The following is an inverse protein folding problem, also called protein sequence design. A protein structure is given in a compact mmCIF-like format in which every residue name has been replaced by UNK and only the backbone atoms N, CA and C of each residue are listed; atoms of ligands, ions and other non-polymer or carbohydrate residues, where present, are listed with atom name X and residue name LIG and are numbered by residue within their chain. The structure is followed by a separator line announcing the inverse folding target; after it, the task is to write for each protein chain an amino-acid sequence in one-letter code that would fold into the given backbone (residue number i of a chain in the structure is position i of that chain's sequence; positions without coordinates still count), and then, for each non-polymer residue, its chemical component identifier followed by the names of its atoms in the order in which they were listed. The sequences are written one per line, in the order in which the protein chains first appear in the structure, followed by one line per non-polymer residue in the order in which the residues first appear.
data_IF_140181168164
#
_entry.id   IF_140181168164
#
_cell.length_a   1.000
_cell.length_b   1.000
_cell.length_c   1.000
_cell.angle_alpha   90.00
_cell.angle_beta   90.00
_cell.angle_gamma   90.00
#
_symmetry.space_group_name_H-M   'P 1'
#
loop_
_entity.id
_entity.type
_entity.pdbx_description
1 polymer ?
#
# COMPACT_ATOMS: atom_id res chain seq x y z
N UNK A 1 -5.98 25.62 4.57
CA UNK A 1 -4.75 24.84 4.12
C UNK A 1 -4.95 23.50 3.95
N UNK A 2 -5.08 22.95 5.21
CA UNK A 2 -4.96 21.31 5.34
C UNK A 2 -6.08 20.83 4.45
N UNK A 3 -7.40 21.03 4.54
CA UNK A 3 -8.70 20.53 3.55
C UNK A 3 -8.01 20.61 2.33
N UNK A 4 -7.47 21.32 1.82
CA UNK A 4 -6.83 21.58 0.36
C UNK A 4 -6.14 20.92 0.08
N UNK A 5 -5.03 20.28 1.19
CA UNK A 5 -3.48 19.68 0.92
C UNK A 5 -4.36 18.03 1.13
N UNK A 6 -5.24 17.37 1.69
CA UNK A 6 -5.86 16.10 2.05
C UNK A 6 -6.58 16.34 0.55
N UNK A 7 -7.45 16.72 0.32
CA UNK A 7 -8.01 16.85 -1.53
C UNK A 7 -6.59 16.65 -2.56
N UNK A 8 -5.35 17.50 -2.46
CA UNK A 8 -4.70 17.33 -3.68
C UNK A 8 -3.63 15.68 -3.23
N UNK A 9 -3.92 15.34 -1.87
CA UNK A 9 -3.07 13.84 -1.30
C UNK A 9 -3.85 12.76 -1.96
N UNK A 10 -5.62 12.99 -1.25
CA UNK A 10 -6.52 11.91 -2.32
C UNK A 10 -6.34 12.00 -3.71
N UNK A 11 -6.20 13.28 -4.54
CA UNK A 11 -6.29 12.97 -5.93
C UNK A 11 -5.14 12.37 -6.42
N UNK A 12 -3.90 12.73 -5.76
CA UNK A 12 -2.36 12.71 -6.18
C UNK A 12 -2.15 10.76 -5.52
N UNK A 13 -2.84 10.52 -5.17
CA UNK A 13 -2.83 9.01 -4.38
C UNK A 13 -1.56 9.05 -3.66
N UNK A 14 -1.07 10.23 -2.98
CA UNK A 14 0.47 10.37 -1.97
C UNK A 14 -0.19 9.48 -0.28
N UNK A 15 0.38 8.67 -0.75
CA UNK A 15 0.04 8.20 0.75
C UNK A 15 0.83 8.53 1.73
N UNK A 16 2.03 8.92 1.50
CA UNK A 16 3.13 9.50 2.74
C UNK A 16 2.69 10.98 3.34
N UNK A 17 1.81 11.61 2.27
CA UNK A 17 1.52 13.23 2.18
C UNK A 17 0.18 13.22 3.03
N UNK A 18 -0.85 11.76 2.89
CA UNK A 18 -2.01 11.65 3.70
C UNK A 18 -1.15 10.89 5.38
N UNK A 19 -0.09 10.71 5.50
CA UNK A 19 0.60 10.09 6.44
C UNK A 19 0.70 11.31 7.44
N UNK A 20 1.39 12.68 6.60
CA UNK A 20 1.83 13.91 7.27
C UNK A 20 0.39 14.15 7.72
N UNK A 21 -0.29 14.21 7.15
CA UNK A 21 -1.90 15.23 7.17
C UNK A 21 -2.63 14.62 8.64
N UNK A 22 -2.53 13.34 8.89
CA UNK A 22 -3.14 12.44 9.55
C UNK A 22 -1.87 12.58 11.10
N UNK A 23 -0.93 12.84 11.04
CA UNK A 23 -0.39 13.98 12.00
C UNK A 23 -0.38 15.13 12.77
N UNK A 24 -0.90 15.86 11.80
CA UNK A 24 -0.92 17.15 11.54
C UNK A 24 -2.81 17.33 12.53
N UNK A 25 -2.99 18.66 13.50
CA UNK A 25 -4.28 19.11 13.72
C UNK A 25 -4.95 19.62 12.81
N UNK A 26 -5.95 19.04 12.59
CA UNK A 26 -6.73 19.77 11.70
C UNK A 26 -7.70 20.83 11.98
N UNK A 27 -7.29 22.43 11.33
CA UNK A 27 -8.25 23.36 11.04
C UNK A 27 -9.64 23.58 11.02
N UNK A 28 -10.30 23.07 11.19
CA UNK A 28 -11.91 23.14 11.04
C UNK A 28 -12.91 24.06 11.72
N UNK A 29 -12.84 24.90 11.45
CA UNK A 29 -13.31 26.14 12.22
C UNK A 29 -14.91 26.12 11.54
N UNK A 30 -16.11 25.78 10.56
CA UNK A 30 -16.60 25.34 10.10
C UNK A 30 -17.49 24.35 9.96
N UNK A 31 -19.26 24.06 10.02
CA UNK A 31 -19.57 22.89 9.97
C UNK A 31 -19.42 22.21 8.70
N UNK A 32 -19.18 23.11 7.55
CA UNK A 32 -19.04 22.81 6.22
C UNK A 32 -17.97 22.69 6.01
N UNK A 33 -16.50 22.72 6.73
CA UNK A 33 -15.20 22.11 6.44
C UNK A 33 -15.74 20.84 7.08
N UNK A 34 -16.32 20.57 8.20
CA UNK A 34 -16.42 19.13 9.28
C UNK A 34 -17.02 18.48 7.78
N UNK A 35 -18.22 18.97 7.41
CA UNK A 35 -18.75 17.84 6.40
C UNK A 35 -17.66 17.31 5.16
N UNK A 36 -17.17 18.48 4.72
CA UNK A 36 -16.49 18.08 3.84
C UNK A 36 -14.99 17.02 4.11
N UNK A 37 -14.20 17.37 5.10
CA UNK A 37 -13.70 16.37 5.29
C UNK A 37 -13.60 15.12 5.76
N UNK A 38 -15.23 14.83 6.64
CA UNK A 38 -16.08 13.43 6.20
C UNK A 38 -16.09 12.92 5.30
N UNK A 39 -16.31 13.68 4.11
CA UNK A 39 -16.71 13.18 2.78
C UNK A 39 -14.86 12.68 1.96
N UNK A 40 -13.95 13.63 2.44
CA UNK A 40 -12.74 13.47 2.03
C UNK A 40 -11.82 11.86 2.76
N UNK A 41 -12.32 11.66 3.81
CA UNK A 41 -11.89 10.79 4.42
C UNK A 41 -12.59 9.16 4.47
N UNK A 42 -14.20 9.10 3.80
CA UNK A 42 -14.57 7.97 3.21
C UNK A 42 -13.71 8.21 2.08
N UNK A 43 -13.46 8.93 0.79
CA UNK A 43 -12.70 8.77 0.03
C UNK A 43 -11.23 7.86 -0.12
N UNK A 44 -10.76 8.75 1.02
CA UNK A 44 -9.39 8.37 1.28
C UNK A 44 -9.15 6.79 2.17
N UNK A 45 -10.66 6.50 2.80
CA UNK A 45 -10.28 5.03 3.16
C UNK A 45 -10.58 3.48 1.96
N UNK A 46 -11.28 4.64 1.23
CA UNK A 46 -11.88 3.52 -0.08
C UNK A 46 -10.47 3.39 -1.03
N UNK A 47 -9.36 4.54 -1.41
CA UNK A 47 -8.59 4.71 -2.06
C UNK A 47 -7.52 3.75 -1.44
N UNK A 48 -7.15 3.87 0.05
CA UNK A 48 -6.29 2.59 0.48
C UNK A 48 -6.78 1.75 0.71
N UNK A 49 -7.92 1.26 0.55
CA UNK A 49 -8.32 -0.41 0.48
C UNK A 49 -8.13 -1.03 -0.38
N UNK A 50 -8.20 0.17 -1.62
CA UNK A 50 -7.95 -0.47 -3.24
C UNK A 50 -6.50 -0.84 -3.54
N UNK A 51 -5.45 0.10 -2.61
CA UNK A 51 -4.26 0.03 -2.87
C UNK A 51 -4.09 -0.92 -2.23
N UNK A 52 -4.50 -1.15 -1.09
CA UNK A 52 -3.97 -2.78 -0.10
C UNK A 52 -4.57 -3.79 -1.02
N UNK A 53 -6.12 -4.11 -1.43
CA UNK A 53 -5.89 -5.16 -2.42
C UNK A 53 -5.30 -5.56 -3.22
N UNK A 54 -4.85 -4.12 -4.35
CA UNK A 54 -4.10 -4.35 -5.22
C UNK A 54 -2.47 -5.01 -5.04
N UNK A 55 -1.75 -4.23 -4.11
CA UNK A 55 -0.77 -4.85 -3.24
C UNK A 55 -0.23 -6.10 -2.92
N UNK A 56 -1.66 -6.92 -2.36
CA UNK A 56 -1.64 -8.47 -1.41
C UNK A 56 -2.00 -9.19 -3.17
N UNK A 57 -2.59 -8.72 -3.95
CA UNK A 57 -2.62 -9.57 -4.86
C UNK A 57 -1.48 -9.73 -6.03
N UNK A 58 -0.45 -8.10 -6.14
CA UNK A 58 0.92 -8.32 -6.50
C UNK A 58 1.70 -9.32 -5.35
N UNK A 59 1.91 -8.76 -4.33
CA UNK A 59 2.17 -9.87 -3.12
C UNK A 59 2.12 -11.44 -3.11
N UNK A 60 1.07 -11.96 -3.52
CA UNK A 60 0.62 -13.22 -4.16
C UNK A 60 1.63 -13.48 -5.37
N UNK A 61 1.13 -12.75 -6.32
CA UNK A 61 2.26 -13.45 -7.75
C UNK A 61 3.68 -13.42 -7.19
N UNK A 62 4.07 -12.37 -6.88
CA UNK A 62 5.24 -12.00 -6.43
C UNK A 62 6.17 -13.58 -5.73
N UNK A 63 5.29 -14.19 -4.94
CA UNK A 63 4.83 -15.02 -3.86
C UNK A 63 4.86 -16.14 -4.59
N UNK A 64 4.28 -16.58 -5.61
CA UNK A 64 3.87 -17.71 -6.69
C UNK A 64 5.18 -18.10 -7.25
N UNK A 65 5.50 -16.82 -7.79
CA UNK A 65 7.15 -16.67 -8.85
C UNK A 65 8.18 -17.16 -8.35
N UNK A 66 8.71 -16.85 -6.41
CA UNK A 66 9.28 -17.16 -5.84
C UNK A 66 8.89 -18.49 -5.39
N UNK A 67 8.04 -19.22 -5.10
CA UNK A 67 7.92 -20.88 -5.22
C UNK A 67 7.98 -22.06 -6.01
N UNK A 68 7.52 -21.08 -7.64
CA UNK A 68 8.19 -21.83 -8.42
C UNK A 68 9.65 -21.34 -8.56
N UNK A 69 10.31 -20.74 -8.44
CA UNK A 69 11.78 -20.35 -8.58
C UNK A 69 12.83 -21.38 -7.71
N UNK A 70 12.22 -21.85 -6.57
CA UNK A 70 12.25 -22.69 -5.63
C UNK A 70 12.04 -24.17 -5.42
N UNK A 71 11.15 -24.58 -6.26
CA UNK A 71 10.79 -25.65 -6.95
C UNK A 71 10.79 -26.73 -7.84
N UNK A 72 12.00 -25.78 -8.57
CA UNK A 72 12.65 -25.67 -10.36
C UNK A 72 14.15 -25.61 -9.71
N UNK A 73 14.73 -24.93 -8.11
CA UNK A 73 15.86 -25.55 -7.67
C UNK A 73 16.23 -27.08 -7.40
N UNK A 74 16.62 -27.58 -8.38
CA UNK A 74 17.40 -29.09 -8.40
C UNK A 74 18.77 -28.87 -6.76
N UNK A 75 18.03 -29.59 -5.81
CA UNK A 75 18.72 -29.65 -4.65
C UNK A 75 20.13 -30.07 -5.47
N UNK A 76 21.40 -29.44 -5.38
CA UNK A 76 22.38 -30.13 -6.44
C UNK A 76 23.00 -31.29 -5.38
N UNK A 77 22.34 -32.16 -4.98
CA UNK A 77 22.46 -33.50 -4.65
C UNK A 77 24.28 -33.76 -5.22
N UNK A 78 25.30 -33.40 -4.65
CA UNK A 78 26.81 -33.63 -4.91
C UNK A 78 27.20 -35.20 -4.44
N UNK A 79 26.28 -35.48 -5.25
CA UNK A 79 26.66 -37.53 -5.45
C UNK A 79 27.70 -37.87 -6.89
N UNK A 80 28.47 -36.97 -7.18
CA UNK A 80 29.60 -37.81 -7.65
C UNK A 80 30.72 -37.96 -6.21
N UNK A 81 30.75 -38.60 -5.18
CA UNK A 81 31.51 -39.52 -4.87
C UNK A 81 31.59 -40.64 -5.32
N UNK A 82 32.63 -40.35 -6.21
CA UNK A 82 33.25 -41.77 -6.86
C UNK A 82 34.75 -41.77 -6.53
N UNK A 83 35.12 -42.17 -5.33
CA UNK A 83 36.07 -43.01 -4.46
C UNK A 83 36.27 -44.03 -5.13
N UNK A 84 37.58 -44.00 -5.81
CA UNK A 84 38.27 -44.92 -6.67
C UNK A 84 38.85 -46.23 -5.72
#
# INVERSE_FOLDING_TARGET
MWLNELKVAIIQKDVAQLEKLLDETPQLEKKEDIESAIYLFKAAIELLETLKSETATSMKQIKKNIDFLNSTKRDSINSLDITS
#
